data_IF_005512269430
#
_entry.id   IF_005512269430
#
_cell.length_a   1.000
_cell.length_b   1.000
_cell.length_c   1.000
_cell.angle_alpha   90.00
_cell.angle_beta   90.00
_cell.angle_gamma   90.00
#
_symmetry.space_group_name_H-M   'P 1'
#
loop_
_entity.id
_entity.type
_entity.pdbx_description
1 polymer ?
#
# COMPACT_ATOMS: atom_id res chain seq x y z
N UNK A 1 42.50 21.52 -2.33
CA UNK A 1 40.90 21.26 -1.81
C UNK A 1 40.25 20.66 -2.72
N UNK A 2 40.25 19.23 -2.26
CA UNK A 2 39.05 18.52 -2.83
C UNK A 2 38.01 18.78 -2.75
N UNK A 3 37.03 19.22 -3.89
CA UNK A 3 35.43 19.43 -3.22
C UNK A 3 34.77 18.33 -3.04
N UNK A 4 33.80 18.48 -1.85
CA UNK A 4 33.32 17.25 -1.16
C UNK A 4 32.01 16.79 -2.09
N UNK A 5 32.48 15.52 -3.07
CA UNK A 5 31.17 14.91 -3.83
C UNK A 5 29.98 14.69 -2.38
N UNK A 6 28.71 15.43 -2.66
CA UNK A 6 28.08 15.21 -2.17
C UNK A 6 27.38 14.00 -2.16
N UNK A 7 28.01 12.61 -0.99
CA UNK A 7 27.58 11.53 -0.88
C UNK A 7 26.34 11.15 -0.52
N UNK A 8 25.50 11.53 -1.51
CA UNK A 8 24.02 11.38 -1.34
C UNK A 8 23.23 10.30 -1.92
N UNK A 9 22.34 10.01 -1.67
CA UNK A 9 21.63 8.67 -2.57
C UNK A 9 19.87 8.61 -3.07
N UNK A 10 19.27 8.96 -3.63
CA UNK A 10 17.89 8.74 -4.05
C UNK A 10 17.52 7.56 -3.59
N UNK A 11 16.02 7.80 -3.50
CA UNK A 11 15.41 6.62 -2.56
C UNK A 11 15.15 5.82 -4.06
N UNK A 12 14.97 5.82 -5.19
CA UNK A 12 14.69 5.41 -6.54
C UNK A 12 16.06 3.96 -6.38
N UNK A 13 17.17 4.92 -6.13
CA UNK A 13 18.79 4.07 -6.39
C UNK A 13 18.75 2.98 -5.42
N UNK A 14 18.15 3.30 -4.40
CA UNK A 14 18.25 2.08 -2.66
C UNK A 14 17.28 1.27 -3.33
N UNK A 15 16.24 1.26 -3.76
CA UNK A 15 14.90 0.66 -4.63
C UNK A 15 14.96 -0.80 -4.68
N UNK A 16 16.03 -1.00 -5.80
CA UNK A 16 16.87 -2.20 -6.74
C UNK A 16 15.59 -2.59 -7.41
N UNK A 17 15.42 -2.19 -8.75
CA UNK A 17 14.38 -2.29 -9.37
C UNK A 17 13.32 -3.71 -9.54
N UNK A 18 12.68 -4.09 -9.03
CA UNK A 18 11.76 -4.78 -9.17
C UNK A 18 9.96 -4.87 -9.64
N UNK A 19 10.12 -5.96 -10.70
CA UNK A 19 8.54 -5.54 -11.17
C UNK A 19 7.67 -6.68 -11.34
N UNK A 20 6.37 -6.49 -11.52
CA UNK A 20 4.76 -7.00 -11.72
C UNK A 20 4.31 -8.63 -10.76
N UNK A 21 3.20 -8.82 -10.87
CA UNK A 21 2.83 -8.95 -9.72
C UNK A 21 1.91 -10.69 -9.50
N UNK A 22 1.86 -11.48 -8.57
CA UNK A 22 1.95 -12.82 -8.35
C UNK A 22 0.44 -13.00 -7.57
N UNK A 23 -0.52 -13.49 -7.83
CA UNK A 23 -1.70 -13.52 -7.22
C UNK A 23 -1.40 -13.96 -5.23
N UNK A 24 -2.14 -13.29 -4.67
CA UNK A 24 -1.82 -13.10 -3.27
C UNK A 24 -1.83 -12.24 -2.11
N UNK A 25 -1.86 -11.20 -2.69
CA UNK A 25 -1.87 -9.68 -2.22
C UNK A 25 -3.44 -9.68 -1.15
N UNK A 26 -3.70 -9.30 -0.17
CA UNK A 26 -4.35 -8.86 0.77
C UNK A 26 -4.36 -7.16 1.39
N UNK A 27 -5.37 -6.71 1.83
CA UNK A 27 -5.23 -5.29 1.53
C UNK A 27 -5.68 -5.47 3.10
N UNK A 28 -4.49 -4.70 3.39
CA UNK A 28 -4.19 -4.35 5.13
C UNK A 28 -3.66 -2.93 5.44
N UNK A 29 -3.95 -2.62 6.88
CA UNK A 29 -3.80 -1.46 7.46
C UNK A 29 -2.17 -1.57 8.44
N UNK A 30 -1.46 -1.06 8.38
CA UNK A 30 -0.07 -1.10 9.67
C UNK A 30 -1.18 -0.12 10.46
N UNK A 31 -1.20 -1.13 12.03
CA UNK A 31 -1.93 -0.81 12.87
C UNK A 31 -0.33 -0.76 13.87
N UNK A 32 0.36 -1.30 13.90
CA UNK A 32 1.95 -0.85 15.05
C UNK A 32 2.72 -0.88 14.56
N UNK A 33 4.29 -0.24 14.70
CA UNK A 33 5.34 -0.39 14.46
C UNK A 33 6.21 -0.57 15.53
N UNK A 34 6.84 -1.43 16.10
CA UNK A 34 7.98 -1.23 17.10
C UNK A 34 9.18 -2.23 16.64
N UNK A 35 10.23 -0.98 17.04
CA UNK A 35 11.65 -1.15 16.84
C UNK A 35 12.18 -2.68 18.02
N UNK A 36 12.26 -3.26 17.60
CA UNK A 36 12.85 -4.63 18.09
C UNK A 36 14.65 -4.74 17.82
N UNK A 37 15.24 -4.64 19.48
CA UNK A 37 16.85 -4.69 19.30
C UNK A 37 17.23 -5.87 20.13
N UNK A 38 17.15 -7.26 19.79
CA UNK A 38 16.84 -8.87 20.27
C UNK A 38 18.71 -8.65 20.70
N UNK A 39 18.97 -9.62 22.01
CA UNK A 39 20.01 -9.11 22.67
C UNK A 39 20.96 -10.05 21.64
N UNK A 40 20.63 -11.15 21.01
CA UNK A 40 21.47 -12.38 20.25
C UNK A 40 20.44 -12.07 18.65
N UNK A 41 20.88 -11.34 18.08
CA UNK A 41 20.86 -10.92 16.45
C UNK A 41 20.79 -9.20 16.06
N UNK A 42 19.86 -9.52 14.62
CA UNK A 42 20.14 -8.01 14.62
C UNK A 42 18.59 -7.44 14.73
N UNK A 43 18.65 -5.95 14.74
CA UNK A 43 17.90 -4.41 15.08
C UNK A 43 16.55 -5.18 14.14
N UNK A 44 15.38 -5.13 14.51
CA UNK A 44 14.32 -4.99 13.13
C UNK A 44 13.10 -3.79 13.29
N UNK A 45 12.26 -3.72 12.26
CA UNK A 45 11.32 -3.07 12.75
C UNK A 45 10.24 -4.42 12.56
N UNK A 46 9.16 -4.75 13.57
CA UNK A 46 7.93 -5.30 13.33
C UNK A 46 6.92 -4.46 13.48
N UNK A 47 6.54 -4.83 11.89
CA UNK A 47 5.06 -3.96 11.32
C UNK A 47 3.78 -5.03 11.70
N UNK A 48 3.13 -4.18 12.28
CA UNK A 48 1.54 -4.92 12.10
C UNK A 48 1.04 -4.70 11.81
N UNK A 49 0.57 -5.76 10.44
CA UNK A 49 -0.44 -5.45 9.73
C UNK A 49 -2.59 -5.70 10.24
N UNK A 50 -3.03 -5.15 9.97
CA UNK A 50 -4.38 -5.58 10.24
C UNK A 50 -4.82 -6.03 8.90
N UNK A 51 -6.03 -7.48 8.72
CA UNK A 51 -6.83 -6.78 7.84
C UNK A 51 -8.25 -8.47 8.33
N UNK A 52 -8.85 -7.44 7.95
CA UNK A 52 -10.54 -8.39 8.55
C UNK A 52 -10.66 -8.89 9.89
N UNK A 53 -10.11 -8.25 10.39
CA UNK A 53 -10.09 -8.95 12.16
C UNK A 53 -8.55 -9.93 12.48
N UNK A 54 -7.56 -9.85 11.69
CA UNK A 54 -6.77 -10.69 11.64
C UNK A 54 -5.38 -9.99 11.53
N UNK A 55 -4.59 -10.45 12.26
CA UNK A 55 -3.16 -9.17 12.42
C UNK A 55 -2.18 -10.37 11.84
N UNK A 56 -1.00 -9.60 11.27
CA UNK A 56 0.12 -10.21 10.27
C UNK A 56 1.31 -9.49 11.01
N UNK A 57 2.54 -9.94 11.38
CA UNK A 57 3.69 -9.60 11.82
C UNK A 57 4.87 -9.42 10.95
N UNK A 58 5.58 -8.45 10.13
CA UNK A 58 6.67 -8.43 9.48
C UNK A 58 7.47 -8.14 9.91
N UNK A 59 8.75 -8.30 9.68
CA UNK A 59 9.90 -8.26 10.13
C UNK A 59 10.67 -7.86 9.32
N UNK A 60 11.81 -6.30 9.56
CA UNK A 60 12.06 -5.38 8.08
C UNK A 60 13.40 -5.17 9.40
N UNK A 61 14.43 -6.34 8.91
CA UNK A 61 15.48 -6.12 9.73
C UNK A 61 16.47 -4.65 9.05
N UNK A 62 17.16 -4.21 10.15
CA UNK A 62 17.76 -2.86 9.76
C UNK A 62 19.38 -3.34 10.02
N UNK A 63 19.77 -3.41 8.78
CA UNK A 63 20.97 -4.07 8.05
C UNK A 63 21.58 -3.59 6.86
N UNK A 64 22.82 -3.25 6.39
CA UNK A 64 22.94 -3.21 5.31
C UNK A 64 22.37 -3.86 3.79
N UNK A 65 22.37 -5.29 4.11
CA UNK A 65 21.78 -6.21 3.36
C UNK A 65 19.96 -5.71 2.94
N UNK A 66 19.74 -5.22 3.84
CA UNK A 66 18.06 -5.12 3.62
C UNK A 66 17.43 -3.81 3.17
N UNK A 67 18.31 -2.83 2.94
CA UNK A 67 18.55 -1.31 2.82
C UNK A 67 17.29 -0.94 1.75
N UNK A 68 17.43 -1.70 0.77
CA UNK A 68 16.68 -1.95 -0.38
C UNK A 68 15.33 -2.12 0.05
N UNK A 69 14.60 -3.07 0.66
CA UNK A 69 13.60 -3.49 1.17
C UNK A 69 12.83 -2.03 2.27
N UNK A 70 13.87 -1.57 3.08
CA UNK A 70 13.76 -0.37 3.75
C UNK A 70 13.71 0.87 2.71
N UNK A 71 14.47 1.02 1.89
CA UNK A 71 13.47 1.76 0.89
C UNK A 71 12.46 1.27 0.03
N UNK A 72 12.09 0.42 0.01
CA UNK A 72 11.17 0.00 -0.86
C UNK A 72 10.08 0.23 -0.18
N UNK A 73 9.58 0.37 1.44
CA UNK A 73 8.68 0.33 2.00
C UNK A 73 8.45 2.02 2.02
N UNK A 74 9.41 2.88 2.57
CA UNK A 74 9.38 4.19 2.04
C UNK A 74 9.06 4.69 0.92
N UNK A 75 9.30 3.92 -0.07
CA UNK A 75 8.84 5.07 -1.49
C UNK A 75 7.64 4.78 -1.54
N UNK A 76 7.11 3.38 -1.86
CA UNK A 76 5.61 3.00 -1.93
C UNK A 76 4.85 3.74 -1.04
N UNK A 77 5.40 3.37 0.44
CA UNK A 77 3.88 3.81 1.30
C UNK A 77 3.73 5.33 2.27
N UNK A 78 5.55 5.29 2.65
CA UNK A 78 5.67 6.51 3.11
C UNK A 78 5.78 8.13 2.73
N UNK A 79 5.99 9.23 2.81
CA UNK A 79 6.01 10.76 2.27
C UNK A 79 7.72 10.75 2.66
N UNK A 80 8.51 10.37 2.00
CA UNK A 80 9.71 11.04 2.26
C UNK A 80 10.46 12.18 1.63
N UNK A 81 9.25 12.85 0.81
CA UNK A 81 9.14 13.57 -0.43
C UNK A 81 10.99 13.21 -1.59
N UNK A 82 11.28 14.71 -1.73
CA UNK A 82 12.60 14.84 -2.48
C UNK A 82 14.40 14.40 -1.45
N UNK A 83 13.73 13.96 -0.41
CA UNK A 83 14.93 13.32 0.93
C UNK A 83 16.19 12.73 0.19
N UNK A 84 17.37 13.04 0.39
CA UNK A 84 18.46 11.97 0.07
C UNK A 84 18.72 11.40 0.58
N UNK A 85 19.26 10.43 0.67
CA UNK A 85 19.87 9.44 1.80
C UNK A 85 21.51 9.15 1.92
N UNK A 86 21.78 8.58 2.96
CA UNK A 86 23.23 8.46 3.15
C UNK A 86 24.10 7.38 2.47
N UNK A 87 24.85 7.77 2.03
CA UNK A 87 25.80 6.58 0.74
C UNK A 87 26.01 5.84 1.70
N UNK A 88 26.11 5.46 3.10
CA UNK A 88 26.62 3.95 3.93
C UNK A 88 25.13 3.45 3.79
N UNK A 89 25.12 2.44 3.85
CA UNK A 89 23.64 1.22 3.69
C UNK A 89 23.57 1.54 5.35
N UNK A 90 24.39 1.25 6.06
CA UNK A 90 23.62 1.41 7.49
C UNK A 90 23.73 2.36 7.64
N UNK A 91 24.10 3.45 7.46
CA UNK A 91 23.02 4.43 7.96
C UNK A 91 21.87 5.29 7.12
N UNK A 92 21.53 4.67 6.06
CA UNK A 92 20.74 4.74 5.41
C UNK A 92 19.61 3.86 5.71
N UNK A 93 19.90 2.61 6.13
CA UNK A 93 19.14 1.73 6.93
C UNK A 93 18.43 2.33 8.20
N UNK A 94 18.76 2.89 8.95
CA UNK A 94 19.02 3.29 10.46
C UNK A 94 17.75 4.93 10.29
N UNK A 95 17.83 5.80 8.97
CA UNK A 95 17.40 6.36 8.50
C UNK A 95 16.17 6.14 8.02
N UNK A 96 16.08 5.34 7.11
CA UNK A 96 15.21 4.72 6.39
C UNK A 96 14.50 3.96 7.55
N UNK A 97 14.79 3.35 8.86
CA UNK A 97 13.96 3.17 9.91
C UNK A 97 13.02 4.26 10.68
N UNK A 98 14.01 5.11 11.09
CA UNK A 98 13.49 5.93 11.64
C UNK A 98 12.04 6.54 10.51
N UNK A 99 12.12 6.70 9.77
CA UNK A 99 10.83 7.61 8.49
C UNK A 99 10.15 6.24 8.78
N UNK A 100 10.18 5.02 8.75
CA UNK A 100 9.23 4.08 8.98
C UNK A 100 8.13 4.21 10.28
N UNK A 101 9.22 4.39 11.43
CA UNK A 101 8.35 4.42 12.47
C UNK A 101 7.63 5.38 12.90
N UNK A 102 8.07 6.60 12.75
CA UNK A 102 7.23 8.10 12.03
C UNK A 102 6.23 8.12 11.35
N UNK A 103 5.90 7.05 10.21
CA UNK A 103 4.91 7.75 9.24
C UNK A 103 4.19 6.44 8.96
N UNK A 104 4.43 5.15 9.44
CA UNK A 104 4.13 3.92 8.99
C UNK A 104 2.46 3.64 9.05
N UNK A 105 2.17 3.73 10.91
CA UNK A 105 0.62 3.52 11.28
C UNK A 105 0.37 4.17 10.40
N UNK A 106 -1.19 3.45 10.37
CA UNK A 106 -2.25 4.17 9.40
C UNK A 106 -2.33 3.57 7.55
N UNK A 107 -0.92 3.68 7.56
CA UNK A 107 -1.26 3.36 5.77
C UNK A 107 -1.32 2.37 5.54
N UNK A 108 -2.16 2.16 4.35
CA UNK A 108 -3.32 1.10 3.89
C UNK A 108 -2.16 0.36 2.80
N UNK A 109 -2.22 -0.50 2.85
CA UNK A 109 -1.32 -1.52 1.24
C UNK A 109 -1.61 -2.82 1.10
N UNK A 110 -2.01 -2.93 -0.25
CA UNK A 110 -2.10 -4.20 -0.57
C UNK A 110 -0.42 -5.34 -0.11
N UNK A 111 -0.73 -6.24 0.82
CA UNK A 111 0.53 -6.72 1.09
C UNK A 111 0.45 -8.17 0.73
N UNK A 112 1.86 -9.09 -0.13
CA UNK A 112 1.32 -9.98 0.00
C UNK A 112 2.20 -11.30 1.10
N UNK A 113 1.11 -12.43 1.28
CA UNK A 113 0.86 -13.31 2.73
C UNK A 113 1.51 -14.83 1.88
N UNK A 114 2.97 -15.00 2.53
CA UNK A 114 2.69 -16.40 2.28
C UNK A 114 3.35 -17.51 3.11
N UNK A 115 2.89 -18.55 2.85
CA UNK A 115 3.60 -19.47 4.13
C UNK A 115 4.90 -19.86 3.92
N UNK A 116 5.48 -19.62 4.81
CA UNK A 116 7.32 -19.86 4.94
C UNK A 116 7.37 -20.99 5.70
N UNK A 117 8.01 -22.10 5.80
CA UNK A 117 8.48 -22.93 7.07
C UNK A 117 9.21 -22.78 8.24
N UNK A 118 8.87 -22.56 9.48
CA UNK A 118 9.59 -21.88 10.52
C UNK A 118 10.74 -22.68 10.57
N UNK A 119 11.90 -22.52 11.60
CA UNK A 119 12.85 -23.54 12.05
C UNK A 119 12.43 -24.67 11.91
N UNK A 120 11.42 -25.05 12.90
CA UNK A 120 10.55 -26.41 13.24
C UNK A 120 9.67 -27.03 11.81
N UNK A 121 9.96 -26.30 10.65
CA UNK A 121 9.38 -27.15 9.73
C UNK A 121 7.41 -26.99 9.58
N UNK A 122 7.22 -25.61 10.48
CA UNK A 122 5.46 -25.39 10.73
C UNK A 122 5.68 -24.36 9.63
N UNK A 123 4.78 -24.17 8.44
CA UNK A 123 4.28 -23.07 7.72
C UNK A 123 3.65 -21.91 8.59
N UNK A 124 4.32 -20.81 8.83
CA UNK A 124 3.71 -19.09 9.39
C UNK A 124 3.84 -18.46 8.05
N UNK A 125 2.48 -17.71 8.26
CA UNK A 125 1.75 -16.56 7.02
C UNK A 125 3.17 -15.80 7.66
N UNK A 126 3.65 -14.96 6.60
CA UNK A 126 4.69 -13.68 6.77
C UNK A 126 4.54 -12.72 5.51
N UNK A 127 4.67 -11.67 5.53
CA UNK A 127 4.84 -10.46 4.68
C UNK A 127 5.99 -10.96 3.43
N UNK A 128 5.75 -11.22 2.60
CA UNK A 128 6.87 -10.97 1.21
C UNK A 128 7.78 -9.63 0.81
N UNK A 129 9.07 -10.21 0.27
CA UNK A 129 10.45 -8.91 0.18
C UNK A 129 9.65 -8.13 -1.20
N UNK A 130 9.17 -8.17 -2.09
CA UNK A 130 8.13 -7.61 -2.98
C UNK A 130 7.30 -7.16 -2.51
N UNK A 131 6.02 -7.08 -1.55
CA UNK A 131 5.37 -7.66 -1.09
C UNK A 131 4.49 -6.34 -0.46
N UNK A 132 5.08 -5.15 -0.81
CA UNK A 132 3.98 -4.19 -0.85
C UNK A 132 3.80 -2.97 -1.93
N UNK A 133 2.38 -2.79 -1.78
CA UNK A 133 1.83 -2.26 -3.00
C UNK A 133 1.23 -1.00 -2.33
N UNK A 134 1.09 0.04 -2.39
CA UNK A 134 -0.37 1.00 -1.98
C UNK A 134 -1.42 0.88 -2.60
N UNK A 135 -2.07 0.43 -1.41
CA UNK A 135 -3.40 0.29 -1.96
C UNK A 135 -4.36 1.26 -2.99
N UNK A 136 -4.95 1.06 -3.40
CA UNK A 136 -5.67 1.98 -4.50
C UNK A 136 -6.95 2.85 -3.65
N UNK A 137 -6.51 4.08 -3.83
CA UNK A 137 -7.71 4.79 -2.61
C UNK A 137 -9.12 4.11 -2.69
N UNK A 138 -9.38 3.97 -1.71
CA UNK A 138 -10.73 3.51 -1.58
C UNK A 138 -11.92 4.17 -2.94
N UNK A 139 -12.33 3.21 -3.84
CA UNK A 139 -13.21 4.02 -4.57
C UNK A 139 -13.91 4.57 -4.14
N UNK A 140 -14.00 6.44 -4.76
CA UNK A 140 -14.73 6.95 -3.84
C UNK A 140 -16.01 6.51 -3.73
N UNK A 141 -16.73 6.39 -2.79
CA UNK A 141 -18.12 6.21 -2.96
C UNK A 141 -19.06 6.13 -4.15
N UNK A 142 -19.02 5.20 -5.15
CA UNK A 142 -19.73 5.65 -5.99
C UNK A 142 -21.31 6.51 -5.35
N UNK A 143 -21.24 7.74 -5.89
CA UNK A 143 -22.69 8.70 -5.48
C UNK A 143 -23.90 7.70 -5.70
N UNK A 144 -24.35 7.50 -4.14
CA UNK A 144 -25.74 6.89 -4.09
C UNK A 144 -26.39 7.52 -5.55
N UNK A 145 -27.38 6.67 -5.77
CA UNK A 145 -28.50 7.19 -6.94
C UNK A 145 -28.99 7.97 -6.14
N UNK A 146 -29.00 9.60 -6.25
CA UNK A 146 -29.83 10.72 -6.20
C UNK A 146 -31.37 10.12 -6.24
N UNK A 147 -32.28 9.37 -5.33
CA UNK A 147 -33.51 9.67 -5.76
C UNK A 147 -33.99 10.75 -6.11
N UNK A 148 -34.43 10.90 -7.28
CA UNK A 148 -34.97 11.99 -7.97
C UNK A 148 -35.87 11.45 -9.14
N UNK A 149 -37.37 10.93 -8.56
CA UNK A 149 -38.03 10.61 -9.63
C UNK A 149 -38.66 11.99 -10.59
N UNK A 150 -38.66 11.41 -12.01
CA UNK A 150 -38.80 12.73 -12.99
C UNK A 150 -40.19 13.25 -12.59
N UNK A 151 -39.73 14.51 -13.43
CA UNK A 151 -41.35 15.43 -12.79
C UNK A 151 -42.31 14.61 -14.39
N UNK A 152 -43.46 15.03 -13.32
CA UNK A 152 -44.42 14.06 -14.16
C UNK A 152 -44.62 15.09 -15.37
N UNK A 153 -44.84 14.62 -16.49
CA UNK A 153 -45.09 15.26 -18.15
C UNK A 153 -46.61 15.83 -18.15
N UNK A 154 -46.90 17.07 -18.30
CA UNK A 154 -48.57 16.98 -18.28
C UNK A 154 -49.31 16.68 -19.45
N UNK A 155 -49.78 16.08 -19.12
CA UNK A 155 -50.71 15.92 -20.09
C UNK A 155 -51.89 16.74 -21.08
N UNK A 156 -51.34 17.26 -22.17
CA UNK A 156 -52.09 17.97 -23.29
C UNK A 156 -52.82 17.48 -24.30
N UNK A 157 -53.85 17.31 -23.79
CA UNK A 157 -55.05 16.29 -25.17
C UNK A 157 -55.11 17.30 -26.30
N UNK A 158 -55.88 17.01 -27.60
CA UNK A 158 -56.08 17.73 -28.38
C UNK A 158 -56.05 16.66 -29.75
N UNK A 159 -56.83 15.94 -29.86
CA UNK A 159 -58.47 15.96 -30.38
C UNK A 159 -57.99 16.21 -32.11
N UNK A 160 -58.21 15.42 -33.41
CA UNK A 160 -59.31 15.53 -34.58
C UNK A 160 -59.24 13.86 -35.28
N UNK A 161 -60.10 13.41 -35.12
CA UNK A 161 -61.64 13.48 -35.62
C UNK A 161 -61.25 13.22 -37.73
N UNK A 162 -61.56 12.07 -38.14
CA UNK A 162 -62.86 11.33 -38.65
C UNK A 162 -62.57 10.90 -39.58
N UNK A 163 -63.07 9.04 -39.78
CA UNK A 163 -64.13 9.19 -40.66
C UNK A 163 -64.18 7.63 -41.29
N UNK A 164 -64.59 6.31 -41.05
CA UNK A 164 -66.41 6.10 -41.52
C UNK A 164 -65.70 5.21 -42.57
N UNK A 165 -65.67 3.89 -42.35
CA UNK A 165 -66.40 3.15 -43.59
C UNK A 165 -66.58 1.19 -43.02
N UNK A 166 -67.66 1.58 -42.14
CA UNK A 166 -68.31 0.06 -42.95
C UNK A 166 -69.04 -0.03 -44.21
N UNK A 167 -69.23 -0.75 -44.75
CA UNK A 167 -70.07 -2.17 -45.30
C UNK A 167 -70.49 -3.68 -45.04
N UNK A 168 -71.49 -4.27 -44.70
CA UNK A 168 -71.91 -5.76 -45.15
C UNK A 168 -71.24 -6.82 -44.62
#
# INVERSE_FOLDING_TARGET
>A
MREGQDMSRSLNELTSGDTWPVPGWVPCEVVDVERVNPASGHAYLAVTWEHDGGRFRDRLYITDRTVGRLAAFVSRLCDAGDREWPDSDAEAAEELAGVIVSQAVGIRADVEIVDRPDRDGKLRRQVSFAGYRAAAAPAASRPLPTDDPPPAEPETGGSEAAEDDLPF
#
